data_IF_196608464012
#
_entry.id   IF_196608464012
#
_cell.length_a   1.000
_cell.length_b   1.000
_cell.length_c   1.000
_cell.angle_alpha   90.00
_cell.angle_beta   90.00
_cell.angle_gamma   90.00
#
_symmetry.space_group_name_H-M   'P 1'
#
loop_
_entity.id
_entity.type
_entity.pdbx_description
1 polymer ?
#
# COMPACT_ATOMS: atom_id res chain seq x y z
N UNK A 1 -2.80 26.99 4.88
CA UNK A 1 -2.22 26.61 5.94
C UNK A 1 -0.89 26.11 5.64
N UNK A 2 0.83 26.32 5.95
CA UNK A 2 2.11 25.90 5.61
C UNK A 2 2.03 24.68 6.67
N UNK A 3 2.28 23.89 6.17
CA UNK A 3 2.28 22.79 6.70
C UNK A 3 3.80 22.59 7.28
N UNK A 4 4.04 22.64 9.04
CA UNK A 4 5.08 22.46 9.69
C UNK A 4 5.88 21.37 9.89
N UNK A 5 7.21 22.09 9.30
CA UNK A 5 8.21 21.09 8.83
C UNK A 5 8.54 19.96 10.11
N UNK A 6 8.30 18.59 10.27
CA UNK A 6 8.38 17.42 10.82
C UNK A 6 9.86 17.87 11.36
N UNK A 7 10.16 17.75 12.09
CA UNK A 7 11.44 17.60 13.04
C UNK A 7 11.99 16.58 13.45
N UNK A 8 11.70 15.56 13.19
CA UNK A 8 11.82 14.13 13.03
C UNK A 8 12.49 13.55 11.83
N UNK A 9 13.63 12.70 12.12
CA UNK A 9 14.48 12.33 10.87
C UNK A 9 12.97 11.14 9.76
N UNK A 10 13.04 11.20 8.50
CA UNK A 10 12.44 10.04 7.93
C UNK A 10 12.50 9.07 8.19
N UNK A 11 11.56 8.45 7.85
CA UNK A 11 11.44 6.49 8.43
C UNK A 11 11.39 5.94 7.04
N UNK A 12 12.76 5.31 6.82
CA UNK A 12 13.16 4.17 5.15
C UNK A 12 12.24 3.12 6.10
N UNK A 13 11.66 2.15 4.82
CA UNK A 13 11.43 0.90 4.67
C UNK A 13 11.73 0.39 3.90
N UNK A 14 11.72 -0.83 4.09
CA UNK A 14 11.74 -1.73 2.37
C UNK A 14 11.91 -3.28 2.63
N UNK A 15 11.11 -3.93 2.26
CA UNK A 15 10.81 -5.15 2.46
C UNK A 15 9.84 -5.54 3.49
N UNK A 16 9.24 -6.65 3.28
CA UNK A 16 8.15 -7.12 4.23
C UNK A 16 8.45 -8.14 5.42
N UNK A 17 9.07 -8.85 5.88
CA UNK A 17 9.49 -9.93 6.51
C UNK A 17 9.26 -9.82 8.03
N UNK A 18 8.67 -10.59 8.39
CA UNK A 18 8.34 -10.82 10.08
C UNK A 18 9.34 -9.72 10.68
N UNK A 19 10.50 -10.24 10.68
CA UNK A 19 12.09 -9.34 11.46
C UNK A 19 12.07 -7.77 11.26
N UNK A 20 11.66 -7.55 9.99
CA UNK A 20 11.62 -6.44 9.79
C UNK A 20 10.48 -5.74 10.26
N UNK A 21 10.91 -4.95 11.26
CA UNK A 21 10.38 -3.88 12.23
C UNK A 21 9.64 -2.64 12.03
N UNK A 22 9.80 -2.24 10.39
CA UNK A 22 9.01 -1.59 9.42
C UNK A 22 8.22 -2.64 8.16
N UNK A 23 8.32 -3.72 8.26
CA UNK A 23 8.05 -4.51 7.52
C UNK A 23 6.03 -4.31 6.98
N UNK A 24 5.74 -3.85 8.38
CA UNK A 24 4.23 -3.80 8.36
C UNK A 24 3.45 -2.35 7.29
N UNK A 25 4.57 -1.85 7.14
CA UNK A 25 4.53 -0.33 6.08
C UNK A 25 4.02 -0.70 4.60
N UNK A 26 4.69 -2.00 4.66
CA UNK A 26 4.66 -2.90 3.21
C UNK A 26 3.44 -3.18 2.36
N UNK A 27 3.29 -3.27 1.18
CA UNK A 27 2.34 -3.91 0.40
C UNK A 27 2.02 -5.22 0.52
N UNK A 28 3.49 -6.17 0.54
CA UNK A 28 3.55 -7.48 0.91
C UNK A 28 3.73 -7.69 1.89
N UNK A 29 3.27 -7.09 3.11
CA UNK A 29 3.16 -7.50 4.46
C UNK A 29 1.74 -8.60 4.89
N UNK A 30 2.04 -9.77 5.08
CA UNK A 30 0.65 -10.57 5.50
C UNK A 30 -0.12 -10.06 6.53
N UNK A 31 -1.65 -9.94 6.54
CA UNK A 31 -2.36 -9.75 7.37
C UNK A 31 -3.74 -9.88 6.67
N UNK A 32 -4.68 -10.51 7.51
CA UNK A 32 -5.88 -11.03 6.83
C UNK A 32 -6.73 -9.30 7.33
N UNK A 33 -7.22 -8.52 6.45
CA UNK A 33 -8.20 -8.07 6.76
C UNK A 33 -9.28 -7.88 5.59
N UNK A 34 -10.49 -6.87 5.51
CA UNK A 34 -11.62 -6.86 5.06
C UNK A 34 -12.00 -5.67 4.46
N UNK A 35 -12.60 -5.63 3.42
CA UNK A 35 -12.83 -4.56 2.30
C UNK A 35 -13.77 -4.42 1.60
N UNK A 36 -14.49 -3.86 0.88
CA UNK A 36 -15.72 -3.90 0.40
C UNK A 36 -14.75 -4.70 -1.39
N UNK A 37 -15.81 -4.98 -1.68
CA UNK A 37 -15.79 -6.10 -2.53
C UNK A 37 -15.45 -5.36 -4.21
N UNK A 38 -16.51 -3.68 -4.26
CA UNK A 38 -15.98 -3.03 -5.82
C UNK A 38 -16.73 -3.57 -6.72
N UNK A 39 -17.49 -5.10 -6.69
CA UNK A 39 -18.37 -5.67 -7.57
C UNK A 39 -19.89 -5.61 -7.66
N UNK A 40 -20.06 -5.78 -6.02
CA UNK A 40 -21.76 -6.25 -5.17
C UNK A 40 -21.67 -5.05 -4.36
N UNK A 41 -22.73 -4.38 -4.38
CA UNK A 41 -23.14 -3.31 -3.08
C UNK A 41 -23.33 -4.33 -1.90
N UNK A 42 -23.18 -4.05 -0.83
CA UNK A 42 -22.52 -4.34 0.69
C UNK A 42 -22.02 -5.55 0.98
N UNK A 43 -21.26 -5.75 -0.28
CA UNK A 43 -19.87 -7.23 0.27
C UNK A 43 -18.97 -7.06 0.52
N UNK A 44 -18.34 -7.65 1.28
CA UNK A 44 -17.04 -7.18 2.20
C UNK A 44 -16.19 -8.58 1.19
N UNK A 45 -15.18 -8.44 1.07
CA UNK A 45 -14.19 -9.64 0.80
C UNK A 45 -12.81 -9.50 1.76
N UNK A 46 -12.05 -10.27 2.22
CA UNK A 46 -11.08 -10.88 2.65
C UNK A 46 -9.83 -10.79 1.95
N UNK A 47 -9.06 -9.91 2.10
CA UNK A 47 -7.50 -9.66 2.07
C UNK A 47 -6.39 -10.14 2.37
N UNK A 48 -5.89 -11.07 2.46
CA UNK A 48 -4.58 -11.52 2.97
C UNK A 48 -3.06 -10.29 2.85
N UNK A 49 -2.96 -9.90 2.09
CA UNK A 49 -1.78 -8.43 2.05
C UNK A 49 -2.37 -7.38 1.15
N UNK A 50 -2.02 -5.63 1.42
CA UNK A 50 -2.36 -4.96 0.33
C UNK A 50 -1.94 -4.84 -1.26
N UNK A 51 -0.82 -5.77 -1.40
CA UNK A 51 -0.55 -5.78 -3.06
C UNK A 51 -2.14 -6.60 -3.37
N UNK A 52 -2.67 -7.37 -2.84
CA UNK A 52 -3.50 -8.60 -2.87
C UNK A 52 -4.75 -7.95 -3.25
N UNK A 53 -5.01 -7.03 -2.60
CA UNK A 53 -5.82 -5.55 -2.80
C UNK A 53 -5.81 -4.79 -3.99
N UNK A 54 -5.06 -4.16 -3.99
CA UNK A 54 -4.54 -3.55 -5.31
C UNK A 54 -3.82 -4.23 -6.54
N UNK A 55 -3.77 -5.84 -6.86
CA UNK A 55 -4.07 -6.36 -7.80
C UNK A 55 -5.96 -5.98 -8.51
N UNK A 56 -6.26 -6.91 -7.21
CA UNK A 56 -7.46 -7.02 -7.51
C UNK A 56 -8.74 -5.81 -8.25
N UNK A 57 -8.45 -4.70 -7.48
CA UNK A 57 -8.75 -3.40 -7.98
C UNK A 57 -8.27 -2.95 -9.12
N UNK A 58 -7.11 -2.99 -9.48
CA UNK A 58 -6.88 -3.02 -11.13
C UNK A 58 -7.34 -3.93 -11.73
N UNK A 59 -8.03 -5.16 -11.24
CA UNK A 59 -8.42 -5.92 -12.26
C UNK A 59 -10.33 -5.93 -12.29
N UNK A 60 -10.70 -4.72 -11.49
CA UNK A 60 -11.80 -4.59 -11.55
C UNK A 60 -12.26 -3.57 -11.93
N UNK A 61 -11.27 -2.36 -11.98
CA UNK A 61 -10.75 -0.98 -12.61
C UNK A 61 -11.31 -1.54 -14.43
N UNK A 62 -10.43 -2.31 -14.83
CA UNK A 62 -10.12 -2.19 -16.24
C UNK A 62 -11.37 -3.84 -16.45
N UNK A 63 -12.08 -4.03 -15.61
CA UNK A 63 -13.44 -4.61 -16.19
C UNK A 63 -12.80 -6.48 -16.38
N UNK A 64 -11.69 -6.98 -15.98
CA UNK A 64 -11.23 -8.12 -15.84
C UNK A 64 -11.82 -8.89 -14.79
N UNK A 65 -13.08 -9.32 -14.65
CA UNK A 65 -13.47 -9.99 -13.69
C UNK A 65 -12.89 -11.38 -13.56
N UNK A 66 -12.31 -11.77 -14.42
CA UNK A 66 -11.80 -13.11 -14.80
C UNK A 66 -10.49 -13.26 -14.10
N UNK A 67 -9.60 -12.27 -14.15
CA UNK A 67 -8.14 -12.11 -13.18
C UNK A 67 -8.88 -11.52 -11.78
N UNK A 68 -9.83 -10.75 -11.35
CA UNK A 68 -10.01 -10.72 -9.84
C UNK A 68 -10.42 -11.80 -9.64
N UNK A 69 -11.33 -12.37 -9.80
CA UNK A 69 -11.25 -13.85 -9.25
C UNK A 69 -10.31 -14.84 -9.28
N UNK A 70 -9.26 -14.68 -10.46
CA UNK A 70 -8.30 -15.45 -10.06
C UNK A 70 -7.17 -15.32 -9.06
N UNK A 71 -7.05 -13.41 -8.54
CA UNK A 71 -6.45 -13.27 -7.94
C UNK A 71 -7.08 -13.45 -6.37
N UNK A 72 -8.00 -13.43 -6.09
CA UNK A 72 -9.06 -14.29 -5.18
C UNK A 72 -8.94 -15.46 -4.51
N UNK A 73 -8.43 -16.44 -5.41
CA UNK A 73 -8.79 -18.13 -5.30
C UNK A 73 -7.90 -18.38 -5.24
N UNK A 74 -6.62 -18.27 -6.74
CA UNK A 74 -5.35 -18.88 -7.04
C UNK A 74 -3.96 -19.09 -6.29
N UNK A 75 -3.51 -17.28 -5.26
CA UNK A 75 -2.90 -17.51 -5.10
C UNK A 75 -2.56 -17.66 -3.47
N UNK A 76 -1.06 -18.65 -3.49
CA UNK A 76 -1.20 -18.83 -1.66
C UNK A 76 -0.85 -17.50 -0.93
N UNK A 77 -1.69 -17.64 0.59
CA UNK A 77 -1.09 -16.37 0.99
C UNK A 77 0.83 -16.29 0.98
N UNK A 78 1.33 -16.92 1.67
CA UNK A 78 2.62 -16.80 1.67
C UNK A 78 3.58 -16.38 0.15
N UNK A 79 3.06 -16.20 -1.32
CA UNK A 79 3.51 -15.54 -2.07
C UNK A 79 3.09 -14.53 -3.02
N UNK A 80 2.94 -13.05 -2.46
CA UNK A 80 2.33 -12.11 -2.91
C UNK A 80 3.16 -11.97 -4.11
N UNK A 81 4.41 -12.45 -4.47
CA UNK A 81 4.62 -12.03 -5.80
C UNK A 81 4.17 -12.87 -6.90
N UNK A 82 3.70 -13.58 -6.71
CA UNK A 82 2.37 -14.23 -7.68
C UNK A 82 1.02 -13.64 -7.99
N UNK A 83 0.81 -12.29 -6.90
CA UNK A 83 -0.17 -11.80 -7.08
C UNK A 83 0.37 -10.53 -8.15
N UNK A 84 1.20 -9.94 -8.17
CA UNK A 84 2.01 -9.20 -8.88
C UNK A 84 2.29 -9.69 -10.01
N UNK A 85 2.28 -10.74 -10.50
CA UNK A 85 2.28 -11.63 -11.64
C UNK A 85 0.84 -11.69 -12.25
N UNK A 86 0.05 -12.16 -11.45
CA UNK A 86 -1.32 -12.07 -12.12
C UNK A 86 -1.93 -10.51 -12.72
N UNK A 87 -1.45 -9.72 -11.88
CA UNK A 87 -1.98 -8.31 -11.95
C UNK A 87 -1.45 -7.64 -13.12
N UNK A 88 -0.06 -8.24 -13.74
CA UNK A 88 0.46 -7.64 -15.12
C UNK A 88 -0.15 -8.30 -16.37
N UNK A 89 -1.37 -9.36 -16.06
CA UNK A 89 -2.24 -10.12 -17.52
C UNK A 89 -3.61 -9.05 -17.71
N UNK A 90 -3.79 -8.04 -16.67
CA UNK A 90 -5.30 -7.60 -16.33
C UNK A 90 -5.01 -7.14 -18.10
N UNK A 91 -6.13 -7.40 -18.60
CA UNK A 91 -6.89 -7.05 -19.82
C UNK A 91 -7.16 -5.29 -19.63
N UNK A 92 -7.32 -4.87 -21.32
CA UNK A 92 -7.59 -3.56 -21.36
C UNK A 92 -7.02 -2.30 -20.61
N UNK A 93 -5.46 -2.66 -20.40
CA UNK A 93 -4.95 -1.96 -19.34
C UNK A 93 -4.74 -0.03 -20.46
N UNK A 94 -4.68 0.75 -19.84
CA UNK A 94 -4.64 2.00 -19.96
C UNK A 94 -3.58 2.72 -18.96
N UNK A 95 -2.53 3.41 -19.08
CA UNK A 95 -1.44 3.71 -18.16
C UNK A 95 -2.23 5.29 -17.68
N UNK A 96 -2.92 5.72 -18.58
CA UNK A 96 -3.64 7.43 -17.59
C UNK A 96 -4.54 7.07 -16.75
N UNK A 97 -5.70 5.93 -17.37
CA UNK A 97 -6.66 5.22 -16.29
C UNK A 97 -6.07 4.90 -15.15
N UNK A 98 -5.22 3.93 -15.00
CA UNK A 98 -4.49 3.65 -13.93
C UNK A 98 -3.87 4.78 -13.11
N UNK A 99 -3.02 5.35 -13.58
CA UNK A 99 -2.22 6.39 -13.32
C UNK A 99 -3.52 7.48 -12.50
N UNK A 100 -4.55 7.57 -12.85
CA UNK A 100 -5.57 8.46 -12.41
C UNK A 100 -6.03 7.78 -10.84
N UNK A 101 -6.15 6.44 -10.99
CA UNK A 101 -7.00 5.62 -10.07
C UNK A 101 -5.83 5.12 -8.69
N UNK A 102 -4.73 5.17 -9.24
CA UNK A 102 -3.86 3.48 -8.32
C UNK A 102 -3.45 4.44 -7.19
N UNK A 103 -3.51 5.76 -6.80
CA UNK A 103 -3.58 6.46 -5.76
C UNK A 103 -4.47 5.88 -4.86
N UNK A 104 -5.42 6.18 -5.10
CA UNK A 104 -6.35 6.14 -4.19
C UNK A 104 -6.74 4.43 -4.03
N UNK A 105 -6.78 3.79 -4.91
CA UNK A 105 -7.01 2.24 -4.62
C UNK A 105 -5.86 1.56 -3.56
N UNK A 106 -4.12 2.33 -3.88
CA UNK A 106 -3.77 2.35 -2.37
C UNK A 106 -3.59 2.53 -1.38
N UNK A 107 -4.31 3.63 -1.02
CA UNK A 107 -4.63 4.59 -0.53
C UNK A 107 -6.22 3.86 0.28
N UNK A 108 -6.82 3.25 -0.57
CA UNK A 108 -8.25 2.06 0.41
C UNK A 108 -7.58 1.26 0.91
N UNK A 109 -6.70 0.36 -0.03
CA UNK A 109 -6.29 -0.81 0.61
C UNK A 109 -5.47 -0.40 2.14
N UNK A 110 -4.48 0.16 2.25
CA UNK A 110 -3.66 0.22 3.19
C UNK A 110 -4.95 0.97 4.82
N UNK A 111 -5.56 1.95 3.93
CA UNK A 111 -7.12 2.50 5.17
C UNK A 111 -7.52 0.89 5.33
N UNK A 112 -7.93 -0.29 4.78
CA UNK A 112 -8.75 -1.32 5.47
C UNK A 112 -7.98 -2.09 5.76
N UNK A 113 -6.68 -2.39 5.34
CA UNK A 113 -5.29 -2.98 6.49
C UNK A 113 -5.17 -2.42 7.64
N UNK A 114 -5.06 -1.35 7.75
CA UNK A 114 -5.03 -0.47 9.07
C UNK A 114 -5.85 -0.48 9.98
N UNK A 115 -6.97 -0.64 9.32
CA UNK A 115 -8.16 -0.21 10.34
C UNK A 115 -8.73 -1.32 10.53
N UNK A 116 -9.24 -2.02 10.04
CA UNK A 116 -9.87 -3.52 9.86
C UNK A 116 -9.10 -4.72 10.27
N UNK A 117 -8.02 -4.74 10.25
CA UNK A 117 -6.73 -5.90 10.83
C UNK A 117 -7.00 -6.47 11.82
N UNK A 118 -7.61 -7.28 12.07
CA UNK A 118 -7.84 -8.04 14.00
C UNK A 118 -6.66 -8.19 14.51
N UNK A 119 -5.15 -8.58 13.46
CA UNK A 119 -3.97 -9.07 14.45
C UNK A 119 -2.63 -7.75 14.48
N UNK A 120 -1.92 -7.96 15.26
CA UNK A 120 -1.15 -6.64 15.19
C UNK A 120 -1.21 -5.27 15.42
N UNK A 121 -1.69 -5.42 15.46
CA UNK A 121 -2.23 -3.49 16.14
C UNK A 121 -1.26 -2.32 15.08
N UNK A 122 -1.75 -2.79 14.15
CA UNK A 122 -1.50 -1.89 12.89
C UNK A 122 -1.72 -0.38 12.64
N UNK A 123 -3.04 -0.37 13.29
CA UNK A 123 -3.64 1.23 13.38
C UNK A 123 -2.46 1.98 14.11
N UNK A 124 -2.28 1.33 15.30
CA UNK A 124 -1.87 1.91 16.82
C UNK A 124 0.31 2.36 15.96
N UNK A 125 0.76 1.07 15.42
CA UNK A 125 1.84 0.65 14.62
C UNK A 125 2.02 2.33 13.87
N UNK A 126 0.79 2.17 13.11
CA UNK A 126 1.16 3.49 12.28
C UNK A 126 0.93 4.75 12.57
N UNK A 127 -0.04 4.96 13.43
CA UNK A 127 0.62 6.14 14.76
C UNK A 127 1.38 6.46 15.03
N UNK A 128 2.19 5.59 15.64
CA UNK A 128 3.54 5.61 16.18
C UNK A 128 4.05 6.36 15.39
N UNK A 129 4.06 5.73 14.37
CA UNK A 129 5.36 6.72 12.97
C UNK A 129 5.33 8.26 13.16
N UNK A 130 4.30 8.74 14.29
CA UNK A 130 4.33 10.19 14.55
C UNK A 130 3.91 11.31 13.65
N UNK A 131 4.52 12.44 12.90
CA UNK A 131 4.51 12.86 12.31
C UNK A 131 6.02 12.67 11.04
N UNK A 132 6.91 11.86 11.13
CA UNK A 132 7.52 11.17 10.32
C UNK A 132 7.31 11.01 9.05
N UNK A 133 8.20 11.50 7.97
CA UNK A 133 8.08 11.00 6.59
C UNK A 133 8.06 9.53 6.54
N UNK A 134 7.42 9.04 5.33
CA UNK A 134 7.42 7.87 5.67
C UNK A 134 7.60 7.23 3.99
N UNK A 135 9.17 6.66 3.68
CA UNK A 135 9.90 6.32 2.70
C UNK A 135 10.16 4.88 1.99
N UNK A 136 9.75 4.72 1.47
CA UNK A 136 9.64 3.29 -0.02
C UNK A 136 11.30 3.13 0.00
N UNK A 137 11.96 2.96 0.59
CA UNK A 137 13.07 2.61 -0.09
C UNK A 137 13.69 1.41 -0.79
N UNK A 138 12.66 0.91 -1.50
CA UNK A 138 12.87 0.21 -2.91
C UNK A 138 13.81 0.90 -3.82
N UNK A 139 14.67 -0.40 -4.19
CA UNK A 139 15.86 -0.41 -4.83
C UNK A 139 14.98 -0.44 -6.18
N UNK A 140 15.13 0.41 -7.32
CA UNK A 140 14.61 -0.13 -8.72
C UNK A 140 13.05 0.35 -8.94
N UNK A 141 12.11 0.59 -7.73
CA UNK A 141 11.18 1.18 -7.94
C UNK A 141 10.57 2.63 -7.49
N UNK A 142 10.98 3.67 -8.50
CA UNK A 142 10.98 4.76 -8.41
C UNK A 142 9.24 5.36 -8.80
N UNK A 143 8.05 4.45 -8.73
CA UNK A 143 6.49 4.42 -8.50
C UNK A 143 6.16 5.06 -7.09
N UNK A 144 6.66 3.43 -6.24
CA UNK A 144 5.59 3.38 -5.21
C UNK A 144 6.77 3.39 -4.41
N UNK A 145 7.99 3.15 -4.66
CA UNK A 145 9.21 3.76 -3.81
C UNK A 145 9.98 5.07 -4.17
N UNK A 146 11.36 5.04 -3.90
CA UNK A 146 12.14 5.84 -3.75
C UNK A 146 13.45 5.69 -5.19
N UNK A 147 13.73 4.58 -5.61
CA UNK A 147 14.74 4.04 -6.61
C UNK A 147 15.81 3.55 -5.88
N UNK A 148 15.93 4.03 -4.40
CA UNK A 148 17.36 4.20 -3.70
C UNK A 148 16.91 2.99 -2.69
N UNK A 149 18.33 2.37 -2.32
CA UNK A 149 18.21 1.78 -0.81
C UNK A 149 18.21 2.83 0.27
N UNK A 150 17.79 2.12 1.33
CA UNK A 150 17.66 3.49 2.51
C UNK A 150 19.19 3.75 2.72
N UNK A 151 20.57 3.51 2.43
CA UNK A 151 21.49 3.44 2.69
C UNK A 151 21.79 4.71 1.97
N UNK A 152 21.64 4.78 0.91
CA UNK A 152 21.55 6.24 -0.35
C UNK A 152 20.45 7.38 -0.91
N UNK A 153 19.21 6.63 0.34
CA UNK A 153 18.41 7.44 0.23
C UNK A 153 18.60 9.12 0.29
N UNK A 154 19.07 9.58 1.22
CA UNK A 154 19.37 10.99 1.52
C UNK A 154 20.30 11.66 0.50
N UNK A 155 21.18 10.70 0.12
CA UNK A 155 22.07 11.54 -0.06
C UNK A 155 22.29 11.73 -1.96
N UNK A 156 20.51 10.77 -2.24
CA UNK A 156 20.17 11.07 -3.59
C UNK A 156 18.49 11.83 -3.22
N UNK A 157 18.35 12.59 -2.41
CA UNK A 157 16.97 13.10 -2.72
C UNK A 157 16.56 13.46 -3.61
N UNK A 158 17.07 14.64 -4.39
CA UNK A 158 16.48 15.57 -5.91
C UNK A 158 16.45 14.44 -6.56
N UNK A 159 16.98 13.32 -6.84
CA UNK A 159 16.63 12.32 -8.03
C UNK A 159 15.37 11.30 -7.31
N UNK A 160 14.59 11.54 -6.39
CA UNK A 160 13.78 10.25 -5.85
C UNK A 160 12.54 10.00 -6.71
N UNK A 161 12.19 8.62 -7.29
CA UNK A 161 10.92 9.05 -7.71
C UNK A 161 10.18 9.16 -6.72
N UNK A 162 8.85 8.86 -7.00
CA UNK A 162 7.55 9.29 -6.29
C UNK A 162 7.53 9.00 -5.19
N UNK A 163 7.35 7.90 -4.68
CA UNK A 163 7.13 7.83 -2.99
C UNK A 163 5.59 7.26 -2.81
N UNK A 164 4.86 7.04 -3.93
CA UNK A 164 3.73 6.96 -3.65
C UNK A 164 3.19 6.41 -2.45
N UNK A 165 3.92 4.96 -2.26
CA UNK A 165 3.30 4.29 -0.88
C UNK A 165 3.33 5.11 0.15
N UNK A 166 4.49 5.90 0.43
CA UNK A 166 5.07 6.71 1.65
C UNK A 166 4.00 7.77 1.46
N UNK A 167 3.67 8.00 0.79
CA UNK A 167 2.56 9.24 0.76
C UNK A 167 1.51 8.55 0.88
N UNK A 168 0.45 7.55 0.62
CA UNK A 168 -0.46 7.11 0.84
C UNK A 168 -0.85 6.60 2.25
N UNK A 169 0.21 5.98 3.07
CA UNK A 169 0.54 5.54 3.90
C UNK A 169 0.48 6.97 5.38
N UNK A 170 0.66 7.78 4.93
CA UNK A 170 0.43 9.50 5.63
C UNK A 170 -0.48 10.09 5.41
N UNK A 171 -1.54 9.68 4.64
CA UNK A 171 -2.36 9.96 3.98
C UNK A 171 -3.85 9.57 4.60
N UNK A 172 -3.35 7.87 4.69
CA UNK A 172 -4.16 6.77 5.37
C UNK A 172 -3.81 7.75 7.48
N UNK A 173 -2.51 7.55 7.81
CA UNK A 173 -2.33 8.17 9.41
C UNK A 173 -3.04 9.36 9.34
N UNK A 174 -2.96 10.11 8.48
CA UNK A 174 -3.56 11.71 8.89
C UNK A 174 -5.24 11.56 9.18
N UNK A 175 -5.67 10.33 8.31
CA UNK A 175 -7.33 10.30 8.02
C UNK A 175 -7.65 9.73 9.46
N UNK A 176 -7.12 8.53 9.99
CA UNK A 176 -6.91 8.04 10.69
C UNK A 176 -7.24 9.23 12.29
N UNK A 177 -6.03 9.95 12.59
CA UNK A 177 -6.38 10.83 13.50
C UNK A 177 -7.54 11.61 13.19
N UNK A 178 -8.02 12.46 11.94
CA UNK A 178 -9.08 13.30 12.31
C UNK A 178 -10.59 12.28 12.48
N UNK A 179 -10.46 11.27 12.28
CA UNK A 179 -11.58 10.16 13.06
C UNK A 179 -11.49 10.08 14.46
N UNK A 180 -10.57 9.74 14.98
CA UNK A 180 -10.42 9.11 16.45
C UNK A 180 -10.31 10.86 17.03
N UNK A 181 -10.23 11.71 16.63
CA UNK A 181 -9.81 13.36 17.22
C UNK A 181 -8.57 13.54 17.69
N UNK A 182 -7.99 13.24 16.81
CA UNK A 182 -6.62 12.57 17.75
C UNK A 182 -5.47 13.94 17.20
#
# INVERSE_FOLDING_TARGET
>A
MAETPCDKPALYFYGHGLTNVYGFLSQFYTVDFDAPSHTEEDKTLRFWCAEQYMMYRKAVLFKDYDIAQAIMKKVPKDKPASVKALGRRVKGWDDKIWEEHRESIVEDGNWYKFTTSTKGNLKEKLLETGTRELVEAAPRDSIWGIGFGKDTAEANRSKWGLNLLGKALMRVRERIREQDKL
#
